data_IF_091026153878
#
_entry.id   IF_091026153878
#
_cell.length_a   1.000
_cell.length_b   1.000
_cell.length_c   1.000
_cell.angle_alpha   90.00
_cell.angle_beta   90.00
_cell.angle_gamma   90.00
#
_symmetry.space_group_name_H-M   'P 1'
#
loop_
_entity.id
_entity.type
_entity.pdbx_description
1 polymer ?
#
# COMPACT_ATOMS: atom_id res chain seq x y z
N UNK A 1 -0.11 9.53 -16.26
CA UNK A 1 -0.50 10.59 -15.21
C UNK A 1 -1.60 9.72 -14.34
N UNK A 2 -2.63 9.40 -14.85
CA UNK A 2 -3.49 9.06 -14.30
C UNK A 2 -3.86 7.90 -13.56
N UNK A 3 -3.16 6.94 -14.28
CA UNK A 3 -2.66 5.48 -13.46
C UNK A 3 -2.59 5.68 -11.81
N UNK A 4 -2.09 6.13 -11.74
CA UNK A 4 -1.65 6.32 -9.75
C UNK A 4 -2.52 6.71 -9.21
N UNK A 5 -2.65 7.95 -9.77
CA UNK A 5 -4.04 8.63 -8.70
C UNK A 5 -5.32 7.93 -8.90
N UNK A 6 -5.77 7.53 -9.84
CA UNK A 6 -6.88 6.26 -9.85
C UNK A 6 -6.67 4.77 -9.14
N UNK A 7 -5.58 4.53 -8.71
CA UNK A 7 -4.90 3.40 -7.73
C UNK A 7 -5.51 3.81 -6.53
N UNK A 8 -4.42 5.01 -6.14
CA UNK A 8 -4.84 5.80 -5.07
C UNK A 8 -6.07 6.62 -4.77
N UNK A 9 -7.15 6.36 -5.64
CA UNK A 9 -8.55 6.76 -5.22
C UNK A 9 -9.49 4.97 -4.73
N UNK A 10 -8.67 4.22 -5.83
CA UNK A 10 -9.29 3.04 -5.42
C UNK A 10 -8.95 2.36 -3.97
N UNK A 11 -7.65 2.62 -3.67
CA UNK A 11 -7.38 2.30 -1.73
C UNK A 11 -8.26 3.18 -0.89
N UNK A 12 -8.29 4.87 -1.43
CA UNK A 12 -9.14 5.56 -0.51
C UNK A 12 -10.67 5.06 -0.37
N UNK A 13 -11.27 4.25 -1.64
CA UNK A 13 -12.17 4.05 -1.63
C UNK A 13 -12.64 2.68 -0.88
N UNK A 14 -11.83 2.02 -0.94
CA UNK A 14 -11.93 0.71 -0.18
C UNK A 14 -12.05 1.21 1.47
N UNK A 15 -10.86 2.27 2.23
CA UNK A 15 -10.72 2.38 3.09
C UNK A 15 -11.15 3.78 3.63
N UNK A 16 -12.23 3.81 3.21
CA UNK A 16 -12.41 5.59 3.35
C UNK A 16 -14.20 5.36 4.22
N UNK A 17 -13.38 5.37 5.53
CA UNK A 17 -14.35 5.53 6.95
C UNK A 17 -14.12 6.88 7.39
N UNK A 18 -13.29 7.66 6.72
CA UNK A 18 -13.19 8.81 7.54
C UNK A 18 -11.93 8.79 8.04
N UNK A 19 -11.32 8.14 8.42
CA UNK A 19 -9.97 8.20 9.12
C UNK A 19 -8.73 8.37 7.88
N UNK A 20 -7.52 9.50 8.51
CA UNK A 20 -6.29 9.07 7.18
C UNK A 20 -5.52 7.88 7.38
N UNK A 21 -5.82 7.27 6.03
CA UNK A 21 -4.78 6.46 5.49
C UNK A 21 -3.62 6.88 4.96
N UNK A 22 -2.56 5.80 4.98
CA UNK A 22 -1.45 5.53 4.80
C UNK A 22 -1.41 6.32 2.80
N UNK A 23 -0.05 7.43 2.61
CA UNK A 23 -0.19 7.92 1.20
C UNK A 23 0.42 7.47 0.27
N UNK A 24 0.38 8.06 -0.99
CA UNK A 24 0.74 6.84 -2.19
C UNK A 24 2.01 6.58 -2.50
N UNK A 25 2.78 7.65 -1.56
CA UNK A 25 4.43 7.04 -1.18
C UNK A 25 4.56 5.31 -0.65
N UNK A 26 3.86 5.56 0.31
CA UNK A 26 3.81 4.10 0.98
C UNK A 26 3.28 2.95 0.49
N UNK A 27 1.87 3.22 -0.46
CA UNK A 27 0.98 2.16 -0.99
C UNK A 27 2.25 1.57 -1.75
N UNK A 28 2.62 2.80 -3.01
CA UNK A 28 3.71 2.42 -4.23
C UNK A 28 4.63 1.51 -3.62
N UNK A 29 5.72 2.03 -2.38
CA UNK A 29 6.49 0.55 -1.85
C UNK A 29 6.24 -0.65 -1.08
N UNK A 30 4.50 -0.29 -0.95
CA UNK A 30 3.90 -1.70 -0.44
C UNK A 30 3.59 -2.62 -1.72
N UNK A 31 3.04 -2.36 -2.87
CA UNK A 31 3.08 -2.72 -4.01
C UNK A 31 4.44 -3.04 -4.92
N UNK A 32 5.03 -2.75 -4.99
CA UNK A 32 6.97 -2.90 -5.63
C UNK A 32 7.61 -3.98 -4.37
N UNK A 33 7.43 -4.38 -2.78
CA UNK A 33 7.54 -5.30 -2.09
C UNK A 33 6.79 -6.19 -2.13
N UNK A 34 5.79 -6.22 -2.90
CA UNK A 34 4.89 -7.27 -3.82
C UNK A 34 5.33 -7.98 -4.57
N UNK A 35 6.25 -7.39 -5.02
CA UNK A 35 6.57 -7.80 -6.63
C UNK A 35 5.76 -7.42 -7.69
N UNK A 36 4.39 -6.54 -7.53
CA UNK A 36 3.87 -6.02 -8.89
C UNK A 36 3.84 -4.55 -8.85
N UNK A 37 3.35 -4.29 -9.93
CA UNK A 37 3.13 -2.97 -10.82
C UNK A 37 2.05 -2.76 -10.49
N UNK A 38 1.85 -1.07 -10.71
CA UNK A 38 0.64 -0.27 -10.10
C UNK A 38 -0.62 -0.90 -10.88
N UNK A 39 -0.44 -1.12 -12.00
CA UNK A 39 -1.35 -1.68 -13.09
C UNK A 39 -2.15 -2.89 -12.85
N UNK A 40 -1.37 -3.87 -12.27
CA UNK A 40 -2.04 -5.51 -11.53
C UNK A 40 -2.04 -5.18 -10.42
N UNK A 41 -2.30 -4.46 -9.59
CA UNK A 41 -3.08 -4.09 -8.34
C UNK A 41 -4.87 -4.31 -8.44
N UNK A 42 -5.28 -4.97 -7.82
CA UNK A 42 -7.02 -5.43 -7.92
C UNK A 42 -7.47 -4.45 -6.47
N UNK A 43 -8.62 -4.49 -5.84
CA UNK A 43 -8.84 -4.39 -4.85
C UNK A 43 -9.05 -5.57 -3.88
N UNK A 44 -9.25 -6.86 -4.07
CA UNK A 44 -9.22 -7.61 -3.17
C UNK A 44 -7.97 -7.66 -3.04
N UNK A 45 -6.31 -7.85 -3.50
CA UNK A 45 -4.65 -7.06 -3.29
C UNK A 45 -5.02 -5.70 -1.86
N UNK A 46 -5.85 -4.92 -2.71
CA UNK A 46 -5.70 -3.80 -1.55
C UNK A 46 -6.46 -3.84 -0.02
N UNK A 47 -7.64 -4.68 0.01
CA UNK A 47 -7.93 -5.06 1.07
C UNK A 47 -7.64 -6.47 1.96
N UNK A 48 -6.48 -6.73 1.35
CA UNK A 48 -5.82 -7.95 1.86
C UNK A 48 -4.19 -6.94 2.56
N UNK A 49 -4.15 -6.06 2.59
CA UNK A 49 -3.38 -5.06 3.28
C UNK A 49 -3.64 -5.14 4.80
N UNK A 50 -2.37 -5.35 5.58
CA UNK A 50 -2.74 -4.93 7.00
C UNK A 50 -3.47 -3.56 7.74
N UNK A 51 -4.60 -3.62 7.71
CA UNK A 51 -5.56 -2.81 8.64
C UNK A 51 -4.71 -1.46 9.04
N UNK A 52 -4.17 -1.97 9.82
CA UNK A 52 -3.15 -1.05 11.11
C UNK A 52 -2.21 -0.33 10.46
N UNK A 53 -1.67 -1.35 9.45
CA UNK A 53 -1.02 -0.19 8.71
C UNK A 53 -1.11 0.72 7.62
N UNK A 54 -2.62 0.76 7.41
CA UNK A 54 -3.23 1.18 6.45
C UNK A 54 -3.70 2.31 7.48
N UNK A 55 -4.44 3.04 8.59
CA UNK A 55 -4.42 3.59 9.30
C UNK A 55 -3.44 4.26 10.45
N UNK A 56 -1.72 3.73 9.79
CA UNK A 56 -0.57 3.86 10.50
C UNK A 56 -0.44 3.49 12.08
N UNK A 57 -1.43 2.92 12.29
CA UNK A 57 -1.23 1.97 13.86
C UNK A 57 0.08 0.90 13.70
N UNK A 58 0.52 0.56 12.34
CA UNK A 58 1.31 -0.74 12.38
C UNK A 58 2.19 0.44 11.00
N UNK A 59 4.02 -0.67 11.04
CA UNK A 59 4.56 0.13 10.03
C UNK A 59 5.12 -1.29 8.91
N UNK A 60 3.78 -1.99 9.45
CA UNK A 60 4.35 -3.28 8.61
C UNK A 60 2.88 -3.74 7.35
N UNK A 61 3.19 -3.34 5.99
CA UNK A 61 1.64 -3.83 5.52
C UNK A 61 1.43 -5.43 5.51
N UNK A 62 2.44 -6.44 5.44
CA UNK A 62 2.16 -7.57 4.79
C UNK A 62 2.06 -8.56 6.34
N UNK A 63 2.29 -9.62 6.35
CA UNK A 63 2.34 -10.68 7.21
C UNK A 63 3.65 -11.57 7.39
N UNK A 64 4.37 -11.36 6.12
CA UNK A 64 4.98 -11.67 5.12
C UNK A 64 6.37 -10.93 6.00
N UNK A 65 7.65 -11.84 6.81
CA UNK A 65 8.65 -10.97 7.05
C UNK A 65 9.57 -10.22 6.30
N UNK A 66 9.34 -11.19 5.33
CA UNK A 66 10.69 -10.79 3.64
C UNK A 66 10.03 -9.55 3.18
N UNK A 67 8.76 -9.29 2.67
CA UNK A 67 7.81 -8.56 1.72
C UNK A 67 8.21 -7.03 2.83
N UNK A 68 7.88 -7.15 4.37
CA UNK A 68 8.15 -6.44 4.77
C UNK A 68 9.55 -5.76 4.78
N UNK A 69 10.60 -6.33 4.50
CA UNK A 69 12.06 -5.97 4.63
C UNK A 69 12.42 -4.96 3.39
N UNK A 70 11.37 -5.47 1.90
CA UNK A 70 11.54 -5.22 1.03
C UNK A 70 11.04 -3.52 0.64
N UNK A 71 9.80 -3.55 1.70
CA UNK A 71 9.12 -2.53 1.65
C UNK A 71 9.69 -1.04 2.48
N UNK A 72 10.28 -1.84 3.41
CA UNK A 72 11.36 -0.37 4.09
C UNK A 72 12.53 -0.50 3.01
N UNK A 73 13.26 -1.13 2.68
CA UNK A 73 14.25 -0.34 1.26
C UNK A 73 13.85 0.65 0.39
N UNK A 74 12.33 0.35 0.27
CA UNK A 74 11.67 0.69 -0.74
C UNK A 74 11.32 2.38 -0.58
N UNK A 75 10.72 2.09 0.75
CA UNK A 75 11.28 3.96 1.20
C UNK A 75 12.27 4.52 1.37
N UNK A 76 13.05 3.91 2.22
CA UNK A 76 14.28 4.70 2.61
C UNK A 76 15.23 4.86 1.45
N UNK A 77 14.82 4.17 0.21
CA UNK A 77 16.12 4.30 -1.08
C UNK A 77 15.35 5.08 -1.95
N UNK A 78 14.07 6.09 -1.95
CA UNK A 78 13.06 6.71 -2.39
C UNK A 78 13.80 8.45 -2.19
#
# INVERSE_FOLDING_TARGET
MHALEDLYASFARVYGDGKPIRGIRELLAAIHAAGLAPENVTEDWLKALNADWVYGESLMPFQDPAANRLYQRFLQGG
#
